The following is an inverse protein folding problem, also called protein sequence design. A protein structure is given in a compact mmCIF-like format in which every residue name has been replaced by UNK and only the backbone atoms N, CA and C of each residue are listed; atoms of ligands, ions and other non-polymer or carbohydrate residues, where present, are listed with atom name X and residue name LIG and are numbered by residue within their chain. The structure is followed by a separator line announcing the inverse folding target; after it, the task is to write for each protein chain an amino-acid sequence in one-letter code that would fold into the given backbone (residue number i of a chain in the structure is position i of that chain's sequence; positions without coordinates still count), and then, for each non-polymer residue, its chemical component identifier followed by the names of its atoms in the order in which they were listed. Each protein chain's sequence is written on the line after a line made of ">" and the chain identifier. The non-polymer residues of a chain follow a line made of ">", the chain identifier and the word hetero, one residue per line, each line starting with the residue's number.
data_IF_252468915212
#
_entry.id   IF_252468915212
#
_cell.length_a   1.000
_cell.length_b   1.000
_cell.length_c   1.000
_cell.angle_alpha   90.00
_cell.angle_beta   90.00
_cell.angle_gamma   90.00
#
_symmetry.space_group_name_H-M   'P 1'
#
loop_
_entity.id
_entity.type
_entity.pdbx_description
1 polymer ?
#
# COMPACT_ATOMS: atom_id res chain seq x y z
N UNK A 1 -28.89 -4.01 13.57
CA UNK A 1 -29.12 -2.97 15.22
C UNK A 1 -29.61 -1.80 14.09
N UNK A 2 -30.65 -0.51 14.67
CA UNK A 2 -30.93 0.62 13.81
C UNK A 2 -29.33 1.86 14.54
N UNK A 3 -29.71 2.31 13.57
CA UNK A 3 -29.12 4.05 13.44
C UNK A 3 -30.01 5.07 13.79
N UNK A 4 -30.43 5.58 14.54
CA UNK A 4 -31.03 6.96 14.55
C UNK A 4 -30.37 8.61 14.13
N UNK A 5 -30.55 9.26 13.43
CA UNK A 5 -30.17 10.45 13.66
C UNK A 5 -31.29 11.43 13.24
N UNK A 6 -31.61 12.22 14.28
CA UNK A 6 -32.83 13.40 14.14
C UNK A 6 -31.31 14.61 13.63
N UNK A 7 -31.17 15.19 12.50
CA UNK A 7 -30.93 15.98 11.60
C UNK A 7 -31.56 16.40 10.32
N UNK A 8 -32.16 17.13 9.93
CA UNK A 8 -32.87 17.65 9.05
C UNK A 8 -31.59 17.96 7.72
N UNK A 9 -30.59 17.93 7.85
CA UNK A 9 -29.82 18.23 6.69
C UNK A 9 -29.16 17.31 6.68
N UNK A 10 -28.35 16.28 7.69
CA UNK A 10 -27.96 14.48 7.25
C UNK A 10 -29.40 14.14 6.54
N UNK A 11 -30.36 14.41 6.73
CA UNK A 11 -31.26 13.49 6.34
C UNK A 11 -31.42 14.01 4.42
N UNK A 12 -31.19 15.19 4.50
CA UNK A 12 -31.23 15.79 2.80
C UNK A 12 -30.12 15.61 1.72
N UNK A 13 -28.63 15.51 2.86
CA UNK A 13 -27.69 14.82 2.46
C UNK A 13 -27.65 13.75 1.70
N UNK A 14 -28.28 12.70 2.65
CA UNK A 14 -27.92 11.08 2.40
C UNK A 14 -29.07 10.79 1.48
N UNK A 15 -30.49 11.56 1.35
CA UNK A 15 -30.86 11.72 -0.08
C UNK A 15 -30.48 11.76 -1.04
N UNK A 16 -29.85 12.99 -1.13
CA UNK A 16 -29.22 13.20 -2.67
C UNK A 16 -28.11 12.11 -2.86
N UNK A 17 -27.16 11.91 -1.80
CA UNK A 17 -26.32 10.80 -2.30
C UNK A 17 -26.83 9.64 -2.70
N UNK A 18 -27.99 9.17 -2.30
CA UNK A 18 -28.65 8.49 -2.88
C UNK A 18 -29.43 8.40 -3.60
N UNK A 19 -29.72 9.33 -4.17
CA UNK A 19 -30.24 9.87 -5.72
C UNK A 19 -29.38 9.72 -6.58
N UNK A 20 -28.28 10.16 -6.11
CA UNK A 20 -27.17 10.48 -7.13
C UNK A 20 -26.58 8.86 -7.61
N UNK A 21 -26.49 8.07 -6.34
CA UNK A 21 -25.83 6.50 -6.95
C UNK A 21 -27.25 5.49 -7.26
N UNK A 22 -28.01 5.99 -6.94
CA UNK A 22 -29.44 5.21 -7.67
C UNK A 22 -29.73 4.11 -6.49
N UNK A 23 -28.95 4.42 -5.03
CA UNK A 23 -29.00 2.93 -4.13
C UNK A 23 -30.20 3.73 -3.24
N UNK A 24 -30.75 2.75 -1.94
CA UNK A 24 -31.24 3.32 -1.21
C UNK A 24 -30.71 4.33 0.22
N UNK A 25 -31.28 4.85 0.66
CA UNK A 25 -30.41 6.07 1.78
C UNK A 25 -29.67 5.03 2.72
N UNK A 26 -30.18 4.16 3.60
CA UNK A 26 -29.51 3.37 3.99
C UNK A 26 -28.06 2.76 3.30
N UNK A 27 -28.29 2.62 2.33
CA UNK A 27 -26.82 1.79 1.91
C UNK A 27 -25.94 2.87 1.00
N UNK A 28 -26.84 3.88 0.64
CA UNK A 28 -25.30 5.06 0.55
C UNK A 28 -24.90 5.72 1.51
N UNK A 29 -25.76 5.66 2.89
CA UNK A 29 -24.78 6.22 4.01
C UNK A 29 -23.72 4.56 3.90
N UNK A 30 -24.04 3.60 4.15
CA UNK A 30 -23.37 2.42 4.47
C UNK A 30 -21.93 2.36 4.02
N UNK A 31 -22.10 2.55 2.17
CA UNK A 31 -21.11 2.96 1.42
C UNK A 31 -20.53 4.21 1.53
N UNK A 32 -20.66 5.43 2.10
CA UNK A 32 -20.41 6.69 2.40
C UNK A 32 -19.54 6.05 3.77
N UNK A 33 -19.94 5.42 4.64
CA UNK A 33 -19.15 5.12 6.22
C UNK A 33 -17.97 4.20 6.26
N UNK A 34 -18.38 3.60 5.20
CA UNK A 34 -17.42 2.13 4.49
C UNK A 34 -16.08 3.01 3.68
N UNK A 35 -16.05 4.15 3.01
CA UNK A 35 -15.41 4.35 2.09
C UNK A 35 -14.29 5.93 3.13
N UNK A 36 -15.26 6.86 3.78
CA UNK A 36 -14.32 7.39 4.92
C UNK A 36 -13.58 6.28 5.49
N UNK A 37 -14.15 5.37 6.34
CA UNK A 37 -13.17 4.40 7.42
C UNK A 37 -12.23 3.28 6.52
N UNK A 38 -12.10 3.34 5.03
CA UNK A 38 -11.30 3.00 4.41
C UNK A 38 -9.90 4.50 4.32
N UNK A 39 -10.69 5.28 3.81
CA UNK A 39 -9.69 6.42 3.92
C UNK A 39 -9.27 7.01 4.98
N UNK A 40 -9.28 7.06 6.11
CA UNK A 40 -9.46 7.09 7.28
C UNK A 40 -8.13 6.12 8.09
N UNK A 41 -8.19 5.05 7.80
CA UNK A 41 -8.11 3.66 8.55
C UNK A 41 -6.10 3.71 7.88
N UNK A 42 -5.60 3.81 9.30
CA UNK A 42 -4.38 3.87 8.86
C UNK A 42 -3.80 2.23 8.66
N UNK A 43 -4.03 1.86 8.96
CA UNK A 43 -4.45 -0.34 8.42
C UNK A 43 -4.16 -0.48 6.87
N UNK A 44 -4.47 0.44 6.43
CA UNK A 44 -4.69 0.36 4.92
C UNK A 44 -2.90 1.05 4.01
N UNK A 45 -2.82 1.60 4.77
CA UNK A 45 -1.03 2.73 4.79
C UNK A 45 0.05 2.44 5.64
N UNK A 46 0.20 0.74 5.50
CA UNK A 46 1.87 0.67 5.26
C UNK A 46 2.41 -0.28 3.86
N UNK A 47 1.65 -1.50 3.17
CA UNK A 47 2.13 -2.32 2.62
C UNK A 47 2.60 -1.97 1.49
N UNK A 48 1.61 -1.47 0.89
CA UNK A 48 1.82 -1.23 -0.52
C UNK A 48 2.78 0.49 -0.68
N UNK A 49 2.75 1.07 0.21
CA UNK A 49 3.88 2.29 0.41
C UNK A 49 5.33 1.66 0.40
N UNK A 50 5.53 0.67 1.55
CA UNK A 50 6.80 -0.09 1.72
C UNK A 50 6.92 -1.01 0.33
N UNK A 51 6.00 -1.83 0.20
CA UNK A 51 6.60 -2.61 -1.21
C UNK A 51 7.05 -2.12 -2.29
N UNK A 52 6.02 -0.87 -2.65
CA UNK A 52 6.58 0.12 -3.85
C UNK A 52 7.84 0.85 -3.60
N UNK A 53 8.18 1.30 -2.66
CA UNK A 53 9.70 1.96 -2.35
C UNK A 53 10.41 0.53 -2.27
N UNK A 54 10.12 -0.67 -1.54
CA UNK A 54 11.36 -1.82 -1.90
C UNK A 54 11.45 -1.85 -3.66
N UNK A 55 10.39 -1.90 -4.71
CA UNK A 55 10.31 -1.91 -5.75
C UNK A 55 11.17 -0.88 -6.56
N UNK A 56 11.33 0.12 -6.11
CA UNK A 56 11.88 1.55 -6.61
C UNK A 56 13.37 1.36 -6.61
N UNK A 57 14.04 0.24 -5.22
CA UNK A 57 15.22 0.75 -5.00
C UNK A 57 15.93 -0.42 -5.58
N UNK A 58 15.14 -1.53 -5.70
CA UNK A 58 15.42 -2.81 -6.50
C UNK A 58 15.73 -2.40 -8.13
N UNK A 59 14.71 -1.04 -8.66
CA UNK A 59 15.09 -0.79 -10.23
C UNK A 59 16.16 -0.24 -9.91
N UNK A 60 16.42 0.68 -9.08
CA UNK A 60 17.27 1.75 -9.23
C UNK A 60 18.84 0.74 -8.93
N UNK A 61 18.89 0.18 -8.15
CA UNK A 61 19.92 -1.35 -8.24
C UNK A 61 20.45 -2.02 -9.29
N UNK A 62 19.04 -2.12 -10.38
CA UNK A 62 19.22 -3.22 -11.20
C UNK A 62 19.62 -2.24 -12.25
N UNK A 63 19.87 -1.30 -12.48
CA UNK A 63 20.43 -0.01 -13.12
C UNK A 63 22.24 -0.13 -12.95
N UNK A 64 22.68 -0.31 -12.10
CA UNK A 64 24.10 -0.62 -12.09
C UNK A 64 24.98 -1.71 -12.69
N UNK A 65 26.04 -0.65 -13.77
CA UNK A 65 26.32 -1.31 -14.30
C UNK A 65 27.05 -2.62 -13.67
N UNK A 66 27.32 -3.55 -14.55
CA UNK A 66 27.97 -4.74 -14.09
C UNK A 66 29.54 -4.99 -14.27
N UNK A 67 30.41 -5.04 -13.27
CA UNK A 67 31.75 -5.20 -13.32
C UNK A 67 32.24 -5.94 -14.42
N UNK A 68 33.19 -4.95 -15.05
CA UNK A 68 34.16 -5.45 -16.55
C UNK A 68 34.80 -7.07 -16.32
N UNK A 69 34.90 -7.66 -14.71
CA UNK A 69 35.81 -7.96 -14.26
C UNK A 69 34.73 -8.97 -13.78
N UNK A 70 33.72 -10.23 -14.22
CA UNK A 70 32.81 -10.49 -12.87
C UNK A 70 33.95 -11.53 -12.08
N UNK A 71 33.53 -11.06 -10.82
CA UNK A 71 34.19 -12.00 -9.87
C UNK A 71 33.07 -13.37 -9.12
N UNK A 72 33.53 -14.60 -8.82
CA UNK A 72 33.00 -15.31 -8.16
C UNK A 72 32.44 -14.96 -6.86
N UNK A 73 31.61 -15.71 -5.94
CA UNK A 73 31.45 -15.16 -4.34
C UNK A 73 32.49 -15.23 -3.51
N UNK A 74 33.30 -16.68 -3.95
CA UNK A 74 35.15 -16.59 -3.48
C UNK A 74 35.44 -15.80 -3.53
N UNK A 75 35.83 -15.13 -4.55
CA UNK A 75 36.84 -14.25 -5.10
C UNK A 75 35.95 -12.81 -4.40
N UNK A 76 34.89 -12.89 -4.41
CA UNK A 76 34.44 -11.16 -3.85
C UNK A 76 34.77 -11.32 -2.16
N UNK A 77 34.12 -12.59 -1.76
CA UNK A 77 34.63 -12.56 0.26
C UNK A 77 35.76 -13.10 0.27
N UNK A 78 36.57 -13.36 -0.49
CA UNK A 78 38.27 -13.20 -0.31
C UNK A 78 38.90 -14.52 0.45
N UNK A 79 38.01 -15.19 0.24
CA UNK A 79 37.96 -16.76 1.20
C UNK A 79 38.20 -17.95 0.57
N UNK A 80 39.19 -19.07 0.84
CA UNK A 80 38.91 -19.96 -0.22
C UNK A 80 37.84 -20.97 0.65
N UNK A 81 37.85 -22.10 0.01
CA UNK A 81 36.40 -23.29 0.32
C UNK A 81 36.92 -23.67 1.90
N UNK A 82 38.39 -23.56 2.16
CA UNK A 82 38.58 -23.85 3.49
C UNK A 82 38.33 -22.44 4.62
N UNK A 83 37.90 -21.43 4.62
CA UNK A 83 37.43 -20.29 4.96
C UNK A 83 38.87 -19.23 5.56
N UNK A 84 39.89 -19.80 4.90
CA UNK A 84 41.61 -18.93 4.54
C UNK A 84 41.27 -17.63 3.37
N UNK A 85 41.67 -16.58 4.42
CA UNK A 85 42.22 -15.09 3.77
C UNK A 85 42.74 -15.73 2.49
N UNK A 86 42.58 -15.20 1.06
CA UNK A 86 43.39 -15.00 0.09
C UNK A 86 43.67 -14.16 -0.18
N UNK A 87 43.76 -12.84 0.41
CA UNK A 87 43.97 -11.56 0.32
C UNK A 87 44.82 -10.79 1.83
#
# INVERSE_FOLDING_TARGET
>A
MALLIENSEVEQLARELASSRGVSVTEAIRQSLENEITRESPMFRPKESELMRLLEISEQASRIPKRDHPMTEDEILGYDELGIPTR
#
